data_IF_784369642154
#
_entry.id   IF_784369642154
#
_cell.length_a   1.000
_cell.length_b   1.000
_cell.length_c   1.000
_cell.angle_alpha   90.00
_cell.angle_beta   90.00
_cell.angle_gamma   90.00
#
_symmetry.space_group_name_H-M   'P 1'
#
loop_
_entity.id
_entity.type
_entity.pdbx_description
1 polymer ?
#
# COMPACT_ATOMS: atom_id res chain seq x y z
N UNK A 1 9.15 36.95 17.56
CA UNK A 1 8.82 35.82 17.71
C UNK A 1 8.50 34.78 16.19
N UNK A 2 8.75 34.75 15.24
CA UNK A 2 8.22 34.37 14.27
C UNK A 2 8.03 32.88 14.30
N UNK A 3 6.72 32.84 13.93
CA UNK A 3 6.03 31.39 13.96
C UNK A 3 6.24 30.49 12.77
N UNK A 4 7.27 29.50 13.34
CA UNK A 4 7.82 28.46 12.08
C UNK A 4 6.61 27.61 11.73
N UNK A 5 6.19 28.25 10.58
CA UNK A 5 5.07 27.23 9.73
C UNK A 5 5.76 25.74 9.47
N UNK A 6 5.39 24.70 10.33
CA UNK A 6 6.13 23.39 10.16
C UNK A 6 5.04 23.04 9.01
N UNK A 7 6.14 23.11 7.92
CA UNK A 7 5.56 22.39 6.61
C UNK A 7 5.80 20.42 7.12
N UNK A 8 4.74 20.21 8.12
CA UNK A 8 4.90 19.09 8.12
C UNK A 8 4.48 17.86 7.20
N UNK A 9 4.92 17.48 6.68
CA UNK A 9 4.75 16.52 5.22
C UNK A 9 4.17 15.39 6.16
N UNK A 10 2.80 15.24 5.96
CA UNK A 10 1.82 13.80 6.71
C UNK A 10 2.55 12.77 6.70
N UNK A 11 2.94 12.09 7.91
CA UNK A 11 3.48 10.50 8.03
C UNK A 11 2.75 9.80 7.02
N UNK A 12 3.31 8.49 6.74
CA UNK A 12 3.20 7.35 5.83
C UNK A 12 1.59 6.80 6.36
N UNK A 13 1.66 6.16 8.21
CA UNK A 13 0.41 6.16 8.67
C UNK A 13 -0.58 6.67 8.23
N UNK A 14 -0.62 7.98 8.33
CA UNK A 14 -1.25 8.77 8.01
C UNK A 14 -2.22 8.91 6.39
N UNK A 15 -1.56 8.87 5.26
CA UNK A 15 -1.65 8.54 4.21
C UNK A 15 -2.28 7.32 3.77
N UNK A 16 -1.98 6.03 4.55
CA UNK A 16 -2.51 4.62 4.21
C UNK A 16 -3.71 5.44 5.44
N UNK A 17 -4.15 5.60 6.18
CA UNK A 17 -5.28 5.51 6.90
C UNK A 17 -6.56 6.29 5.95
N UNK A 18 -5.73 7.23 5.48
CA UNK A 18 -7.20 7.82 4.40
C UNK A 18 -7.37 7.14 3.52
N UNK A 19 -6.40 6.58 3.15
CA UNK A 19 -6.48 5.39 1.73
C UNK A 19 -8.01 4.30 2.11
N UNK A 20 -7.85 3.83 3.24
CA UNK A 20 -8.28 2.86 4.05
C UNK A 20 -9.54 3.32 4.36
N UNK A 21 -9.71 4.72 4.75
CA UNK A 21 -10.85 5.57 5.37
C UNK A 21 -11.79 6.18 3.57
N UNK A 22 -11.34 5.87 2.62
CA UNK A 22 -11.76 6.05 1.08
C UNK A 22 -12.37 4.87 0.35
N UNK A 23 -11.35 3.60 1.01
CA UNK A 23 -11.84 2.35 0.41
C UNK A 23 -13.41 1.78 0.98
N UNK A 24 -12.87 2.06 2.47
CA UNK A 24 -14.65 1.81 3.23
C UNK A 24 -15.35 2.48 2.96
N UNK A 25 -15.35 3.68 2.24
CA UNK A 25 -16.62 5.00 2.15
C UNK A 25 -16.60 4.38 0.70
N UNK A 26 -16.49 3.37 -0.06
CA UNK A 26 -16.95 3.47 -1.50
C UNK A 26 -16.75 1.53 -1.82
N UNK A 27 -16.90 1.01 -0.95
CA UNK A 27 -17.51 -0.37 -0.87
C UNK A 27 -18.70 -0.87 -1.81
N UNK A 28 -19.83 -0.07 -1.60
CA UNK A 28 -20.85 -0.36 -2.14
C UNK A 28 -20.41 0.51 -3.82
N UNK A 29 -20.17 1.07 -4.07
CA UNK A 29 -19.61 1.65 -5.16
C UNK A 29 -18.70 0.59 -5.72
N UNK A 30 -17.73 -0.11 -5.18
CA UNK A 30 -17.35 -0.94 -5.71
C UNK A 30 -16.49 -2.19 -4.81
N UNK A 31 -17.43 -3.13 -4.96
CA UNK A 31 -18.26 -4.17 -3.91
C UNK A 31 -16.33 -4.80 -4.26
N UNK A 32 -15.27 -4.97 -5.18
CA UNK A 32 -14.16 -5.97 -4.94
C UNK A 32 -13.57 -5.46 -3.63
N UNK A 33 -13.66 -3.76 -3.28
CA UNK A 33 -12.96 -3.30 -2.27
C UNK A 33 -12.93 -3.91 -1.17
N UNK A 34 -14.37 -4.68 -0.78
CA UNK A 34 -13.92 -5.33 0.23
C UNK A 34 -12.84 -6.14 0.60
N UNK A 35 -12.44 -6.89 -0.28
CA UNK A 35 -11.21 -7.97 0.21
C UNK A 35 -10.04 -7.02 0.31
N UNK A 36 -9.92 -5.72 0.09
CA UNK A 36 -8.79 -5.04 0.45
C UNK A 36 -8.59 -4.77 2.03
N UNK A 37 -6.66 -5.22 1.90
CA UNK A 37 -6.65 -4.94 3.21
C UNK A 37 -5.02 -4.69 3.82
N UNK A 38 -4.82 -3.80 4.50
CA UNK A 38 -2.75 -3.63 4.92
C UNK A 38 -1.98 -5.24 5.43
N UNK A 39 -1.07 -4.91 4.75
CA UNK A 39 0.21 -5.48 5.39
C UNK A 39 0.58 -4.84 7.23
N UNK A 40 0.98 -5.47 7.21
CA UNK A 40 1.99 -5.07 8.92
C UNK A 40 3.12 -4.90 8.60
N UNK A 41 4.04 -4.50 7.41
CA UNK A 41 5.12 -4.85 6.90
C UNK A 41 6.00 -3.37 7.31
N UNK A 42 5.01 -2.23 7.29
CA UNK A 42 5.75 -0.67 7.61
C UNK A 42 5.22 -0.33 9.16
N UNK A 43 4.72 -1.40 9.97
CA UNK A 43 4.46 -1.35 11.40
C UNK A 43 5.78 -1.22 12.15
N UNK A 44 6.31 -0.68 13.30
CA UNK A 44 7.23 -0.83 14.10
C UNK A 44 6.92 -1.92 15.07
N UNK A 45 7.47 -3.23 15.25
CA UNK A 45 7.11 -4.21 15.91
C UNK A 45 8.49 -4.22 17.25
N UNK A 46 8.18 -5.15 17.78
CA UNK A 46 8.90 -5.09 18.90
C UNK A 46 10.09 -6.87 18.42
N UNK A 47 11.10 -6.32 19.10
CA UNK A 47 12.09 -7.49 18.17
C UNK A 47 11.92 -9.03 18.42
N UNK A 48 11.25 -9.55 19.87
CA UNK A 48 10.67 -10.71 19.51
C UNK A 48 9.16 -10.86 18.63
N UNK A 49 8.48 -9.77 18.70
CA UNK A 49 7.51 -9.99 17.69
C UNK A 49 7.75 -10.28 16.03
N UNK A 50 9.13 -9.29 15.98
CA UNK A 50 9.48 -9.28 14.42
C UNK A 50 10.35 -11.04 14.09
N UNK A 51 10.74 -11.63 15.11
CA UNK A 51 11.44 -12.84 14.87
C UNK A 51 10.10 -13.92 14.82
N UNK A 52 8.97 -13.93 15.59
CA UNK A 52 7.93 -14.58 15.77
C UNK A 52 7.04 -14.45 14.38
N UNK A 53 6.72 -12.78 13.90
CA UNK A 53 5.94 -12.76 12.83
C UNK A 53 7.25 -13.68 11.26
N UNK A 54 8.83 -13.48 11.64
CA UNK A 54 9.06 -14.29 10.25
C UNK A 54 9.15 -15.56 10.15
N UNK A 55 9.16 -16.36 11.28
CA UNK A 55 9.04 -17.66 11.61
C UNK A 55 7.84 -18.25 11.25
N UNK A 56 6.51 -17.31 11.36
CA UNK A 56 5.22 -17.45 10.98
C UNK A 56 4.90 -17.11 9.14
N UNK A 57 6.24 -16.75 8.45
CA UNK A 57 6.30 -16.70 7.13
C UNK A 57 6.34 -15.08 7.25
N UNK A 58 6.25 -14.16 7.50
CA UNK A 58 6.56 -12.86 7.50
C UNK A 58 7.42 -12.42 6.44
N UNK A 59 7.03 -11.81 5.23
CA UNK A 59 8.56 -11.27 4.10
C UNK A 59 8.57 -9.96 4.61
N UNK A 60 9.77 -9.87 3.98
CA UNK A 60 10.18 -8.59 4.47
C UNK A 60 10.07 -7.56 2.97
N UNK A 61 9.24 -6.27 2.90
CA UNK A 61 9.18 -5.46 1.27
C UNK A 61 8.15 -6.00 0.87
N UNK A 62 7.10 -6.95 1.48
CA UNK A 62 5.87 -6.86 1.09
C UNK A 62 5.23 -5.46 0.84
N UNK A 63 4.35 -5.41 -0.07
CA UNK A 63 3.57 -3.98 -0.06
C UNK A 63 2.53 -3.52 0.93
N UNK A 64 2.46 -2.03 1.10
CA UNK A 64 1.73 -2.16 2.69
C UNK A 64 -0.18 -2.62 2.29
N UNK A 65 -0.28 -2.14 1.20
CA UNK A 65 -1.70 -2.17 0.93
C UNK A 65 -2.45 -3.60 -0.14
N UNK A 66 -3.20 -4.10 -0.09
CA UNK A 66 -3.27 -5.45 -0.95
C UNK A 66 -4.50 -5.23 -1.25
N UNK A 67 -5.20 -5.26 -2.74
CA UNK A 67 -6.40 -5.67 -3.63
C UNK A 67 -6.37 -7.28 -3.97
N UNK A 68 -6.42 -8.16 -3.48
CA UNK A 68 -6.70 -9.60 -3.94
C UNK A 68 -7.90 -9.23 -4.76
N UNK A 69 -8.19 -8.88 -6.07
CA UNK A 69 -9.10 -8.68 -6.95
C UNK A 69 -8.62 -8.72 -8.46
N UNK A 70 -9.34 -9.17 -9.26
CA UNK A 70 -8.78 -8.75 -10.43
C UNK A 70 -9.08 -7.54 -11.03
N UNK A 71 -8.10 -6.74 -11.46
CA UNK A 71 -8.65 -5.94 -12.25
C UNK A 71 -10.01 -5.51 -13.49
N UNK A 72 -10.37 -4.37 -13.62
CA UNK A 72 -11.70 -4.56 -14.89
C UNK A 72 -11.39 -5.32 -15.54
N UNK A 73 -10.41 -5.57 -16.68
CA UNK A 73 -10.17 -5.95 -18.07
C UNK A 73 -10.05 -7.65 -17.94
N UNK A 74 -9.34 -7.42 -16.39
CA UNK A 74 -9.28 -9.31 -15.72
C UNK A 74 -7.49 -9.33 -16.60
N UNK A 75 -6.54 -8.28 -16.94
CA UNK A 75 -5.42 -8.58 -17.09
C UNK A 75 -4.51 -8.66 -15.72
N UNK A 76 -4.84 -8.19 -14.98
CA UNK A 76 -3.93 -8.48 -13.19
C UNK A 76 -5.04 -9.01 -12.71
N UNK A 77 -4.24 -10.43 -12.10
CA UNK A 77 -4.64 -11.27 -10.60
C UNK A 77 -4.79 -10.58 -9.81
N UNK A 78 -4.62 -9.54 -9.52
CA UNK A 78 -4.70 -8.47 -8.09
C UNK A 78 -3.84 -6.96 -8.17
N UNK A 79 -4.11 -6.25 -7.10
CA UNK A 79 -3.34 -5.15 -6.92
C UNK A 79 -2.57 -5.00 -5.32
N UNK A 80 -1.31 -4.65 -5.74
CA UNK A 80 -0.13 -4.23 -4.56
C UNK A 80 0.05 -3.32 -4.33
N UNK A 81 0.06 -1.88 -3.70
CA UNK A 81 0.89 -0.25 -3.36
C UNK A 81 1.57 -0.42 -2.08
N UNK A 82 3.03 -0.30 -2.68
CA UNK A 82 3.81 0.26 -2.01
C UNK A 82 3.66 1.56 -1.69
N UNK A 83 3.02 1.88 -0.45
CA UNK A 83 2.56 3.83 -0.11
C UNK A 83 3.90 4.42 0.73
N UNK A 84 3.96 5.54 0.11
CA UNK A 84 4.94 6.59 0.73
C UNK A 84 4.12 7.70 0.47
N UNK A 85 5.10 8.53 1.73
CA UNK A 85 4.77 9.84 2.09
C UNK A 85 4.92 10.74 0.82
N UNK A 86 4.23 12.13 0.45
CA UNK A 86 4.38 13.04 -0.39
C UNK A 86 5.38 13.36 -1.00
N UNK A 87 6.50 13.56 0.44
CA UNK A 87 7.68 14.11 0.47
C UNK A 87 8.69 13.33 1.52
N UNK A 88 9.78 12.83 0.88
CA UNK A 88 10.33 12.01 1.43
C UNK A 88 10.03 10.12 1.63
N UNK A 89 10.62 9.35 2.18
CA UNK A 89 10.67 8.25 2.35
C UNK A 89 11.47 7.74 0.59
N UNK A 90 12.03 5.92 0.83
CA UNK A 90 12.59 5.60 -0.05
C UNK A 90 12.10 4.04 0.06
N UNK A 91 11.78 3.94 -1.59
CA UNK A 91 11.42 2.38 -1.68
C UNK A 91 13.13 1.50 -1.33
N UNK A 92 12.77 0.41 -0.73
CA UNK A 92 14.29 -0.39 0.08
C UNK A 92 14.22 -1.34 -1.57
N UNK A 93 15.57 -1.82 -0.80
CA UNK A 93 16.13 -3.00 -1.89
C UNK A 93 14.66 -4.03 -2.01
N UNK A 94 14.51 -4.87 -0.72
CA UNK A 94 13.78 -5.83 -0.61
C UNK A 94 11.82 -5.17 -0.95
N UNK A 95 11.66 -4.37 -0.90
CA UNK A 95 10.39 -3.68 -1.31
C UNK A 95 10.60 -3.88 -3.53
N UNK A 96 11.63 -3.26 -3.85
CA UNK A 96 11.53 -3.19 -5.25
C UNK A 96 11.54 -4.91 -5.61
N UNK A 97 12.49 -5.82 -5.13
CA UNK A 97 12.79 -6.92 -5.50
C UNK A 97 11.22 -7.60 -5.38
N UNK A 98 10.54 -7.54 -3.99
CA UNK A 98 9.10 -8.21 -3.77
C UNK A 98 7.98 -7.85 -5.41
N UNK A 99 8.13 -6.80 -5.33
CA UNK A 99 7.06 -5.84 -6.66
C UNK A 99 7.62 -5.72 -7.39
N UNK A 100 9.10 -6.60 -7.76
CA UNK A 100 9.27 -7.16 -9.75
C UNK A 100 8.60 -8.34 -9.29
N UNK A 101 9.04 -9.37 -8.46
CA UNK A 101 8.54 -10.77 -8.30
C UNK A 101 6.65 -10.75 -8.59
N UNK A 102 6.56 -9.88 -7.74
CA UNK A 102 4.34 -9.52 -8.00
C UNK A 102 3.98 -9.61 -9.52
N UNK A 103 5.08 -8.64 -10.66
CA UNK A 103 4.73 -7.98 -11.62
C UNK A 103 5.10 -9.52 -12.27
N UNK A 104 6.10 -10.20 -12.15
CA UNK A 104 6.30 -11.55 -12.60
C UNK A 104 5.44 -12.59 -12.82
N UNK A 105 4.43 -12.54 -11.51
CA UNK A 105 3.38 -13.66 -11.53
C UNK A 105 2.11 -12.49 -11.56
N UNK A 106 2.26 -11.49 -12.67
CA UNK A 106 0.94 -11.50 -13.33
C UNK A 106 0.12 -10.46 -12.00
N UNK A 107 0.80 -9.75 -10.76
CA UNK A 107 -0.23 -8.86 -9.96
C UNK A 107 0.50 -7.43 -10.85
N UNK A 108 -0.48 -6.60 -10.61
CA UNK A 108 -0.30 -4.67 -10.76
C UNK A 108 0.37 -4.59 -9.42
N UNK A 109 1.63 -4.49 -9.37
CA UNK A 109 2.47 -3.83 -7.89
C UNK A 109 3.36 -2.65 -8.88
N UNK A 110 2.93 -1.87 -7.86
CA UNK A 110 3.31 -0.28 -7.74
C UNK A 110 3.71 0.97 -6.60
N UNK A 111 4.55 1.55 -6.76
CA UNK A 111 4.50 2.46 -5.78
C UNK A 111 4.00 3.63 -5.82
N UNK A 112 3.38 4.00 -4.82
CA UNK A 112 3.07 5.57 -4.72
C UNK A 112 3.00 6.11 -3.52
N UNK A 113 2.94 7.67 -4.16
CA UNK A 113 3.42 8.80 -3.27
C UNK A 113 1.76 9.42 -2.58
N UNK A 114 1.64 8.99 -0.85
CA UNK A 114 0.57 9.75 -0.86
C UNK A 114 -1.17 9.17 -1.28
N UNK A 115 -1.78 9.22 -0.51
CA UNK A 115 -3.40 9.12 -0.24
C UNK A 115 -3.93 9.03 -2.06
N UNK A 116 -3.73 10.50 -2.40
CA UNK A 116 -4.67 10.80 -3.34
C UNK A 116 -3.90 9.91 -4.58
N UNK A 117 -2.91 10.09 -4.92
CA UNK A 117 -1.76 9.08 -5.59
C UNK A 117 -2.79 7.74 -5.81
N UNK A 118 -2.76 6.99 -4.66
CA UNK A 118 -3.01 5.38 -4.06
C UNK A 118 -4.48 5.62 -4.39
N UNK A 119 -5.35 6.16 -4.11
CA UNK A 119 -6.82 6.12 -4.76
C UNK A 119 -6.88 6.20 -5.83
N UNK A 120 -6.15 7.20 -6.74
CA UNK A 120 -6.13 7.23 -8.22
C UNK A 120 -5.82 6.30 -8.88
N UNK A 121 -4.98 5.52 -8.38
CA UNK A 121 -4.52 3.96 -8.80
C UNK A 121 -5.47 2.86 -8.61
N UNK A 122 -6.11 2.92 -7.35
CA UNK A 122 -6.99 2.22 -7.39
C UNK A 122 -8.44 1.97 -8.42
N UNK A 123 -8.59 3.29 -8.68
CA UNK A 123 -9.73 3.86 -9.29
C UNK A 123 -9.03 3.29 -10.88
N UNK A 124 -8.19 3.69 -10.97
CA UNK A 124 -7.89 3.26 -12.72
C UNK A 124 -7.84 1.45 -12.41
N UNK A 125 -7.32 0.96 -11.88
CA UNK A 125 -7.15 -0.50 -11.84
C UNK A 125 -8.24 -1.33 -11.96
N UNK A 126 -9.22 -0.67 -11.03
CA UNK A 126 -10.83 -1.02 -10.72
C UNK A 126 -11.58 -0.64 -12.54
N UNK A 127 -11.41 0.23 -13.37
CA UNK A 127 -11.67 0.61 -13.67
C UNK A 127 -11.19 0.18 -15.30
N UNK A 128 -10.13 0.29 -15.41
CA UNK A 128 -9.05 -0.67 -16.30
C UNK A 128 -9.54 -2.33 -16.53
#
# INVERSE_FOLDING_TARGET
>A
MTMRIRNDTPPEAWEQERVFDWIRGNEDQYPKLQLAYSTLNGVKLSPGLSVKMKRQGNKRGVPDIVLPARSGSGEYSGLYLELKRIKGGKVSKEQKEYISRLREENYCAEVVKGHKEAIARIKRYLAA
#
